data_IF_072186077672
#
_entry.id   IF_072186077672
#
_cell.length_a   1.000
_cell.length_b   1.000
_cell.length_c   1.000
_cell.angle_alpha   90.00
_cell.angle_beta   90.00
_cell.angle_gamma   90.00
#
_symmetry.space_group_name_H-M   'P 1'
#
loop_
_entity.id
_entity.type
_entity.pdbx_description
1 polymer ?
#
# COMPACT_ATOMS: atom_id res chain seq x y z
N UNK A 1 -1.57 11.66 -5.25
CA UNK A 1 -0.61 10.78 -5.07
C UNK A 1 -1.20 9.80 -5.94
N UNK A 2 0.50 9.46 -6.61
CA UNK A 2 0.72 8.46 -7.54
C UNK A 2 1.26 7.68 -7.17
N UNK A 3 1.27 6.23 -7.90
CA UNK A 3 2.07 4.66 -7.28
C UNK A 3 3.10 5.03 -7.50
N UNK A 4 4.52 6.12 -8.16
CA UNK A 4 5.26 6.58 -8.08
C UNK A 4 5.88 7.43 -7.09
N UNK A 5 5.04 8.07 -6.87
CA UNK A 5 5.26 8.93 -5.42
C UNK A 5 4.58 8.16 -4.05
N UNK A 6 4.08 7.76 -4.12
CA UNK A 6 4.00 6.46 -2.96
C UNK A 6 5.33 5.38 -3.03
N UNK A 7 5.94 4.99 -3.63
CA UNK A 7 6.72 3.79 -4.07
C UNK A 7 8.10 4.66 -3.14
N UNK A 8 8.04 6.23 -3.62
CA UNK A 8 9.12 6.78 -2.88
C UNK A 8 8.82 7.58 -1.66
N UNK A 9 7.46 7.82 -1.13
CA UNK A 9 7.20 7.86 0.19
C UNK A 9 7.29 6.71 1.06
N UNK A 10 7.05 5.72 0.54
CA UNK A 10 7.41 4.14 1.31
C UNK A 10 9.08 3.14 1.56
N UNK A 11 9.58 4.34 0.68
CA UNK A 11 11.03 4.17 0.62
C UNK A 11 11.39 5.09 1.98
N UNK A 12 11.01 6.12 2.35
CA UNK A 12 11.71 7.03 2.86
C UNK A 12 11.42 6.60 4.03
N UNK A 13 10.37 5.99 4.07
CA UNK A 13 9.90 5.46 5.66
C UNK A 13 10.06 3.80 6.56
N UNK A 14 11.06 3.37 5.46
CA UNK A 14 12.08 2.45 5.53
C UNK A 14 11.53 0.72 5.17
N UNK A 15 9.55 1.49 4.46
CA UNK A 15 8.86 0.35 3.87
C UNK A 15 10.27 -0.66 2.73
N UNK A 16 10.53 -1.80 2.80
CA UNK A 16 10.98 -2.28 1.88
C UNK A 16 10.20 -2.65 0.69
N UNK A 17 10.97 -2.04 -0.88
CA UNK A 17 10.14 -2.70 -1.77
C UNK A 17 9.53 -4.16 -2.13
N UNK A 18 10.22 -5.25 -1.43
CA UNK A 18 9.58 -6.49 -1.42
C UNK A 18 8.47 -6.67 -0.89
N UNK A 19 8.16 -5.66 0.01
CA UNK A 19 6.28 -5.99 0.74
C UNK A 19 5.32 -5.43 0.64
N UNK A 20 5.71 -4.74 -0.76
CA UNK A 20 4.31 -3.49 -1.47
C UNK A 20 4.92 -4.25 -2.75
N UNK A 21 3.35 -4.44 -3.77
CA UNK A 21 2.98 -4.39 -5.18
C UNK A 21 2.36 -3.15 -5.53
N UNK A 22 2.73 -2.42 -6.17
CA UNK A 22 2.26 -1.22 -6.55
C UNK A 22 1.47 -1.13 -8.06
N UNK A 23 0.37 -1.26 -8.09
CA UNK A 23 -0.17 -1.08 -9.59
C UNK A 23 -0.50 -2.52 -10.32
N UNK A 24 -0.25 -3.67 -8.84
CA UNK A 24 -0.71 -5.23 -9.22
C UNK A 24 -0.69 -5.55 -7.53
N UNK A 25 -0.66 -6.98 -7.37
CA UNK A 25 -0.21 -7.77 -6.66
C UNK A 25 0.76 -8.79 -6.74
N UNK A 26 1.30 -9.58 -5.74
CA UNK A 26 2.41 -10.04 -5.16
C UNK A 26 1.96 -11.20 -4.10
N UNK A 27 1.98 -12.54 -3.93
CA UNK A 27 2.26 -13.23 -2.41
C UNK A 27 2.78 -12.38 -1.37
N UNK A 28 2.14 -12.51 -0.19
CA UNK A 28 3.09 -12.16 1.09
C UNK A 28 3.07 -10.12 0.43
N UNK A 29 2.62 -9.83 0.08
CA UNK A 29 2.84 -8.29 -0.60
C UNK A 29 1.56 -7.14 0.07
N UNK A 30 1.53 -6.02 0.73
CA UNK A 30 0.26 -5.25 0.60
C UNK A 30 0.64 -4.78 -0.83
N UNK A 31 -0.54 -4.74 -1.51
CA UNK A 31 -0.87 -4.28 -2.82
C UNK A 31 -1.93 -3.19 -3.52
N UNK A 32 -1.69 -2.20 -4.27
CA UNK A 32 -2.84 -1.19 -4.82
C UNK A 32 -2.58 -1.81 -6.39
N UNK A 33 -4.09 -2.14 -6.43
CA UNK A 33 -3.99 -2.17 -8.27
C UNK A 33 -5.35 -1.49 -8.33
N UNK A 34 -5.38 -1.19 -9.95
CA UNK A 34 -7.00 -1.12 -10.52
C UNK A 34 -7.25 -2.26 -10.42
N UNK A 35 -8.71 -2.20 -10.16
CA UNK A 35 -9.95 -3.00 -10.54
C UNK A 35 -10.20 -3.34 -12.21
N UNK A 36 -10.79 -4.21 -13.18
CA UNK A 36 -11.09 -4.39 -14.38
C UNK A 36 -12.30 -3.50 -14.40
N UNK A 37 -12.66 -3.11 -13.07
CA UNK A 37 -14.05 -1.96 -12.67
C UNK A 37 -14.32 -1.07 -12.75
N UNK A 38 -12.71 -0.62 -12.91
CA UNK A 38 -11.92 0.85 -12.74
C UNK A 38 -11.78 1.44 -11.67
N UNK A 39 -12.29 0.88 -10.26
CA UNK A 39 -12.36 1.39 -8.75
C UNK A 39 -10.54 0.83 -8.14
N UNK A 40 -9.93 1.53 -7.57
CA UNK A 40 -8.59 1.11 -7.17
C UNK A 40 -8.94 0.11 -5.76
N UNK A 41 -8.33 -0.73 -5.48
CA UNK A 41 -8.00 -1.91 -4.48
C UNK A 41 -6.72 -1.71 -4.05
N UNK A 42 -7.15 -1.84 -2.42
CA UNK A 42 -5.44 -2.33 -1.44
C UNK A 42 -5.80 -3.21 -0.39
N UNK A 43 -5.05 -3.87 -0.09
CA UNK A 43 -4.92 -5.30 0.38
C UNK A 43 -3.70 -5.67 0.51
N UNK A 44 -3.90 -6.96 2.04
CA UNK A 44 -2.62 -7.75 1.40
C UNK A 44 -3.08 -9.05 1.23
N UNK A 45 -1.67 -9.35 -0.17
CA UNK A 45 -2.29 -10.49 -0.72
C UNK A 45 -1.68 -11.51 0.02
N UNK A 46 -2.22 -13.04 0.08
CA UNK A 46 -1.74 -13.76 0.95
C UNK A 46 -2.44 -15.32 0.11
N UNK A 47 -1.80 -15.98 -0.49
CA UNK A 47 -2.13 -17.82 -0.86
C UNK A 47 -3.75 -17.45 -1.80
N UNK A 48 -3.70 -16.34 -2.62
CA UNK A 48 -4.41 -16.01 -3.13
C UNK A 48 -5.88 -15.29 -2.60
N UNK A 49 -5.68 -15.17 -1.48
CA UNK A 49 -6.69 -13.99 -0.18
C UNK A 49 -6.26 -12.87 -0.59
N UNK A 50 -7.52 -11.91 -0.85
CA UNK A 50 -7.68 -10.96 -0.81
C UNK A 50 -7.67 -10.25 0.94
N UNK A 51 -6.93 -9.96 1.75
CA UNK A 51 -6.99 -9.65 2.83
C UNK A 51 -7.15 -8.05 3.22
N UNK A 52 -8.64 -7.85 4.27
CA UNK A 52 -8.40 -6.38 4.63
C UNK A 52 -8.93 -5.62 3.06
N UNK A 53 -9.00 -6.09 1.74
CA UNK A 53 -9.98 -5.36 0.88
C UNK A 53 -10.54 -4.26 1.15
N UNK A 54 -9.93 -2.92 0.46
CA UNK A 54 -10.45 -1.94 0.90
C UNK A 54 -10.83 -1.07 -1.12
N UNK A 55 -11.84 -0.83 -1.60
CA UNK A 55 -11.97 -0.53 -2.39
C UNK A 55 -12.43 1.14 -2.78
N UNK A 56 -11.98 2.00 -3.70
CA UNK A 56 -11.78 3.61 -3.55
C UNK A 56 -11.64 3.58 -4.81
N UNK A 57 -12.30 4.78 -5.05
CA UNK A 57 -12.45 5.82 -6.66
C UNK A 57 -11.39 6.33 -7.21
N UNK A 58 -10.26 6.99 -6.18
CA UNK A 58 -9.01 7.10 -7.74
C UNK A 58 -7.87 6.47 -6.62
N UNK A 59 -6.91 6.48 -7.84
CA UNK A 59 -5.37 5.87 -7.68
C UNK A 59 -4.67 6.87 -6.33
N UNK A 60 -5.11 8.06 -5.91
CA UNK A 60 -4.77 8.85 -5.18
C UNK A 60 -5.13 8.33 -3.67
N UNK A 61 -6.72 8.38 -3.38
CA UNK A 61 -7.28 7.70 -2.33
C UNK A 61 -6.82 6.27 -2.14
N UNK A 62 -5.86 5.52 -2.88
CA UNK A 62 -5.91 4.48 -2.77
C UNK A 62 -3.97 4.45 -2.55
N UNK A 63 -3.27 4.99 -3.06
CA UNK A 63 -2.10 5.38 -2.56
C UNK A 63 -2.24 6.02 -1.02
N UNK A 64 -3.03 6.93 -0.37
CA UNK A 64 -3.04 7.58 0.57
C UNK A 64 -3.18 6.27 1.46
N UNK A 65 -4.22 5.75 1.45
CA UNK A 65 -4.24 4.58 2.15
C UNK A 65 -3.29 3.75 2.64
N UNK A 66 -2.92 3.07 1.54
CA UNK A 66 -1.81 2.32 1.71
C UNK A 66 -0.66 2.88 2.80
N UNK A 67 -0.18 4.35 1.93
CA UNK A 67 0.85 5.14 2.81
C UNK A 67 0.24 5.28 4.56
N UNK A 68 -0.80 5.47 4.85
CA UNK A 68 -1.33 5.75 6.37
C UNK A 68 -1.36 4.35 7.03
N UNK A 69 -1.77 3.17 6.65
CA UNK A 69 -1.48 1.69 7.14
C UNK A 69 -0.23 1.52 7.05
N UNK A 70 0.86 1.79 6.39
CA UNK A 70 2.34 1.60 6.49
C UNK A 70 3.23 2.22 7.46
N UNK A 71 3.20 3.37 7.48
CA UNK A 71 3.20 4.84 8.44
C UNK A 71 2.55 4.35 10.04
N UNK A 72 1.69 4.21 9.87
CA UNK A 72 1.57 4.05 11.54
C UNK A 72 2.02 2.38 11.38
N UNK A 73 2.24 1.15 11.14
CA UNK A 73 3.34 0.24 11.13
C UNK A 73 4.95 0.25 11.65
N UNK A 74 5.07 1.25 10.94
CA UNK A 74 6.88 1.86 10.96
C UNK A 74 6.84 2.54 12.46
N UNK A 75 5.58 3.52 12.65
CA UNK A 75 5.68 4.24 13.88
C UNK A 75 5.52 3.15 14.95
N UNK A 76 5.10 2.43 15.05
CA UNK A 76 4.61 1.73 15.71
C UNK A 76 6.10 0.18 16.39
N UNK A 77 6.61 0.17 15.07
CA UNK A 77 7.99 -0.01 15.19
C UNK A 77 9.47 0.54 15.32
N UNK A 78 8.78 1.64 15.81
CA UNK A 78 9.83 2.51 15.73
C UNK A 78 10.92 3.10 14.84
N UNK A 79 10.43 2.70 14.17
CA UNK A 79 11.53 3.28 12.25
C UNK A 79 10.71 4.92 12.16
N UNK A 80 9.86 5.60 12.96
CA UNK A 80 9.79 6.33 12.72
C UNK A 80 8.91 6.95 13.66
N UNK A 81 9.64 8.74 13.95
CA UNK A 81 8.74 9.10 15.26
C UNK A 81 7.49 10.01 14.99
N UNK A 82 6.12 10.15 15.80
CA UNK A 82 5.97 11.41 15.24
C UNK A 82 6.28 12.60 16.70
N UNK A 83 6.39 14.10 16.25
CA UNK A 83 6.77 15.07 16.41
C UNK A 83 6.03 15.40 17.55
#
# INVERSE_FOLDING_TARGET
MTLTELARALESIGVSPKTVALGGHADYAWSVEQSPEGSWEVYWYERGTKNGLVQLHTESDACFQLLGRLAYSQLLAGVIEAK
#
